data_IF_963904565434
#
_entry.id   IF_963904565434
#
_cell.length_a   1.000
_cell.length_b   1.000
_cell.length_c   1.000
_cell.angle_alpha   90.00
_cell.angle_beta   90.00
_cell.angle_gamma   90.00
#
_symmetry.space_group_name_H-M   'P 1'
#
loop_
_entity.id
_entity.type
_entity.pdbx_description
1 polymer ?
#
# COMPACT_ATOMS: atom_id res chain seq x y z
N UNK A 1 -15.74 -9.27 -2.25
CA UNK A 1 -15.24 -9.96 -3.44
C UNK A 1 -14.50 -11.27 -2.67
N UNK A 2 -14.53 -12.77 -3.79
CA UNK A 2 -14.07 -13.67 -3.16
C UNK A 2 -13.07 -14.05 -4.14
N UNK A 3 -11.87 -14.74 -3.85
CA UNK A 3 -10.65 -15.20 -4.38
C UNK A 3 -9.86 -15.84 -3.33
N UNK A 4 -9.04 -17.09 -4.21
CA UNK A 4 -8.31 -18.22 -3.62
C UNK A 4 -8.75 -18.38 -2.32
N UNK A 5 -10.47 -19.02 -2.88
CA UNK A 5 -11.48 -19.77 -2.42
C UNK A 5 -11.70 -19.14 -0.90
N UNK A 6 -11.68 -17.94 -0.53
CA UNK A 6 -12.04 -17.39 0.56
C UNK A 6 -13.04 -16.05 -0.18
N UNK A 7 -14.02 -15.86 0.86
CA UNK A 7 -14.68 -14.21 0.68
C UNK A 7 -13.67 -13.06 1.68
N UNK A 8 -13.71 -12.52 1.33
CA UNK A 8 -12.66 -11.24 1.93
C UNK A 8 -11.46 -11.26 2.14
N UNK A 9 -11.20 -10.44 2.90
CA UNK A 9 -9.59 -10.35 3.71
C UNK A 9 -10.18 -11.44 5.27
N UNK A 10 -9.11 -11.99 5.45
CA UNK A 10 -9.21 -13.02 6.51
C UNK A 10 -8.37 -12.77 7.83
N UNK A 11 -7.96 -11.45 7.66
CA UNK A 11 -6.85 -10.78 8.13
C UNK A 11 -6.94 -9.26 8.61
N UNK A 12 -7.20 -8.31 9.44
CA UNK A 12 -7.29 -7.01 9.50
C UNK A 12 -6.62 -6.45 8.62
N UNK A 13 -6.40 -5.33 7.88
CA UNK A 13 -5.77 -4.29 7.45
C UNK A 13 -5.08 -3.85 8.65
N UNK A 14 -4.22 -3.88 8.94
CA UNK A 14 -3.00 -3.44 10.66
C UNK A 14 -1.62 -3.33 10.35
N UNK A 15 -0.96 -3.22 9.23
CA UNK A 15 0.24 -3.23 8.38
C UNK A 15 0.23 -1.46 8.45
N UNK A 16 0.96 -0.80 8.85
CA UNK A 16 1.32 0.47 8.50
C UNK A 16 1.96 0.70 7.49
N UNK A 17 1.40 1.85 6.59
CA UNK A 17 1.87 1.58 5.75
C UNK A 17 2.93 3.45 5.80
N UNK A 18 3.95 3.49 5.71
CA UNK A 18 4.68 4.59 5.69
C UNK A 18 5.46 4.98 4.64
N UNK A 19 5.18 6.53 4.64
CA UNK A 19 6.01 6.99 3.72
C UNK A 19 7.10 7.80 4.35
N UNK A 20 8.52 7.43 3.39
CA UNK A 20 9.82 7.95 3.80
C UNK A 20 9.85 9.45 4.08
N UNK A 21 9.99 10.03 5.48
CA UNK A 21 9.93 11.59 6.40
C UNK A 21 8.57 12.00 6.70
N UNK A 22 7.82 11.26 6.34
CA UNK A 22 6.05 11.83 6.76
C UNK A 22 6.01 10.28 7.70
N UNK A 23 6.17 9.18 7.78
CA UNK A 23 6.24 8.24 9.33
C UNK A 23 4.50 7.42 8.24
N UNK A 24 3.87 6.74 9.34
CA UNK A 24 2.77 6.12 9.29
C UNK A 24 1.79 6.85 8.38
N UNK A 25 1.17 6.69 7.47
CA UNK A 25 0.73 7.26 6.70
C UNK A 25 -0.76 6.66 6.29
N UNK A 26 -1.19 5.68 7.20
CA UNK A 26 -2.04 4.99 6.33
C UNK A 26 -1.66 3.17 6.62
N UNK A 27 -2.59 2.43 5.81
CA UNK A 27 -2.59 0.93 6.95
C UNK A 27 -2.52 0.05 5.20
N UNK A 28 -1.95 -1.08 5.18
CA UNK A 28 -2.33 -2.20 4.17
C UNK A 28 -2.18 -3.28 4.51
N UNK A 29 -2.60 -4.28 3.66
CA UNK A 29 -2.72 -5.83 3.91
C UNK A 29 -2.38 -6.31 2.53
N UNK A 30 -1.56 -7.48 2.43
CA UNK A 30 -1.55 -8.45 1.03
C UNK A 30 -2.19 -9.63 1.83
N UNK A 31 -3.05 -10.32 0.95
CA UNK A 31 -3.82 -11.73 1.41
C UNK A 31 -3.83 -11.98 -0.25
N UNK A 32 -3.37 -13.54 -0.21
CA UNK A 32 -3.73 -14.54 -1.24
C UNK A 32 -3.52 -13.77 -2.60
N UNK A 33 -2.47 -13.16 -3.03
CA UNK A 33 -1.92 -12.15 -3.78
C UNK A 33 -2.90 -10.93 -4.20
N UNK A 34 -3.52 -10.32 -2.95
CA UNK A 34 -4.32 -8.68 -3.38
C UNK A 34 -4.19 -8.32 -2.44
N UNK A 35 -2.92 -7.14 -2.75
CA UNK A 35 -2.60 -5.85 -1.97
C UNK A 35 -3.97 -4.61 -1.75
N UNK A 36 -3.95 -4.36 -0.55
CA UNK A 36 -5.19 -3.05 -0.14
C UNK A 36 -3.67 -2.31 0.28
N UNK A 37 -3.99 -1.36 0.07
CA UNK A 37 -3.02 0.07 0.87
C UNK A 37 -4.36 1.50 1.08
N UNK A 38 -4.65 1.58 2.59
CA UNK A 38 -5.27 2.95 2.51
C UNK A 38 -4.29 3.91 2.97
N UNK A 39 -4.59 4.91 2.32
CA UNK A 39 -4.07 5.88 2.57
C UNK A 39 -4.32 7.52 3.01
N UNK A 40 -3.77 7.91 3.72
CA UNK A 40 -4.23 8.96 4.59
C UNK A 40 -3.95 10.61 3.93
N UNK A 41 -4.55 11.33 4.38
CA UNK A 41 -4.46 12.75 4.00
C UNK A 41 -4.21 12.98 2.41
N UNK A 42 -4.95 11.44 1.75
CA UNK A 42 -5.31 11.72 0.03
C UNK A 42 -6.77 11.77 -0.36
N UNK A 43 -7.10 12.63 -1.06
CA UNK A 43 -8.49 12.42 -1.70
C UNK A 43 -8.65 11.81 -2.99
N UNK A 44 -9.66 11.72 -3.55
CA UNK A 44 -10.02 10.45 -4.81
C UNK A 44 -9.16 10.80 -5.85
N UNK A 45 -8.07 11.29 -6.19
CA UNK A 45 -6.83 11.77 -6.87
C UNK A 45 -5.53 11.52 -6.06
N UNK A 46 -5.56 10.46 -5.74
CA UNK A 46 -4.37 9.36 -4.73
C UNK A 46 -3.12 10.50 -5.19
N UNK A 47 -2.64 10.55 -6.40
CA UNK A 47 -1.24 11.01 -6.83
C UNK A 47 -1.20 12.41 -7.01
N UNK A 48 -2.51 13.30 -6.93
CA UNK A 48 -3.13 14.87 -6.04
C UNK A 48 -2.23 15.47 -5.07
N UNK A 49 -2.39 14.55 -3.94
CA UNK A 49 -2.52 14.75 -3.11
C UNK A 49 -1.39 14.25 -1.92
N UNK A 50 -1.35 13.17 -2.60
CA UNK A 50 0.06 12.26 -2.02
C UNK A 50 0.88 11.85 -3.00
N UNK A 51 1.43 12.32 -3.94
CA UNK A 51 2.31 11.86 -4.94
C UNK A 51 3.69 11.25 -4.08
N UNK A 52 4.34 11.08 -3.26
CA UNK A 52 5.10 10.24 -2.84
C UNK A 52 4.52 9.05 -2.49
N UNK A 53 3.74 8.93 -1.80
CA UNK A 53 2.94 7.48 -1.36
C UNK A 53 2.22 6.84 -3.04
N UNK A 54 1.43 7.27 -3.35
CA UNK A 54 0.99 7.13 -4.91
C UNK A 54 2.54 6.51 -5.92
N UNK A 55 3.74 6.76 -5.65
CA UNK A 55 4.30 6.84 -6.68
C UNK A 55 5.25 4.75 -5.99
N UNK A 56 5.26 5.20 -4.72
CA UNK A 56 5.75 4.15 -3.84
C UNK A 56 4.62 2.58 -4.04
N UNK A 57 3.58 2.86 -4.11
CA UNK A 57 2.81 2.02 -4.73
C UNK A 57 2.64 1.78 -6.10
N UNK A 58 2.89 2.85 -7.02
CA UNK A 58 3.52 1.81 -8.30
C UNK A 58 4.65 1.12 -8.27
N UNK A 59 5.91 1.28 -7.44
CA UNK A 59 7.10 0.92 -7.74
C UNK A 59 6.31 -0.36 -7.24
N UNK A 60 5.85 -0.77 -5.89
CA UNK A 60 5.61 -2.09 -5.61
C UNK A 60 4.89 -2.94 -6.41
N UNK A 61 3.68 -2.56 -7.60
CA UNK A 61 2.83 -3.05 -8.45
C UNK A 61 3.95 -3.14 -9.63
N UNK A 62 4.74 -2.50 -10.00
CA UNK A 62 6.49 -3.26 -10.71
C UNK A 62 6.59 -3.81 -10.54
N UNK A 63 6.84 -4.60 -9.30
CA UNK A 63 7.83 -5.46 -8.19
C UNK A 63 9.28 -4.95 -8.07
N UNK A 64 9.34 -3.37 -8.05
CA UNK A 64 10.65 -2.73 -7.86
C UNK A 64 10.92 -2.73 -6.47
N UNK A 65 9.69 -2.93 -5.67
CA UNK A 65 9.78 -2.93 -4.13
C UNK A 65 9.26 -4.13 -3.52
N UNK A 66 9.69 -4.81 -2.56
CA UNK A 66 9.63 -5.88 -1.79
C UNK A 66 7.78 -5.39 -0.96
N UNK A 67 7.77 -3.86 -0.95
CA UNK A 67 6.46 -3.86 -0.09
C UNK A 67 5.80 -2.71 -0.32
N UNK A 68 4.24 -2.12 -0.36
CA UNK A 68 4.00 -0.90 -0.71
C UNK A 68 4.61 -0.07 0.36
N UNK A 69 5.20 -0.63 1.36
CA UNK A 69 5.34 0.23 2.52
C UNK A 69 7.31 0.70 2.46
N UNK A 70 7.77 0.10 1.38
CA UNK A 70 9.16 -0.11 1.53
C UNK A 70 9.71 1.44 0.54
N UNK A 71 11.14 1.67 0.76
CA UNK A 71 11.82 2.81 -0.04
C UNK A 71 12.18 2.43 -1.00
N UNK A 72 12.07 2.98 -1.74
CA UNK A 72 13.16 2.94 -3.54
C UNK A 72 13.67 4.33 -3.88
N UNK A 73 14.88 3.58 -4.38
CA UNK A 73 15.64 2.18 -4.19
C UNK A 73 15.67 1.49 -2.99
N UNK A 74 15.71 0.72 -2.83
CA UNK A 74 15.83 0.26 -1.71
C UNK A 74 17.56 0.35 -1.23
N UNK A 75 17.94 0.59 0.18
CA UNK A 75 19.19 1.28 0.89
C UNK A 75 19.60 -0.21 1.68
#
# INVERSE_FOLDING_TARGET
MTWGHDQGFRKPINKDFIIAGQGSTGRFSTERGLTLVEIEKAGHMVPQYQPRGAFQILQFLLGQAESPSASWPSA
#
